data_IF_319228502098
#
_entry.id   IF_319228502098
#
_cell.length_a   1.000
_cell.length_b   1.000
_cell.length_c   1.000
_cell.angle_alpha   90.00
_cell.angle_beta   90.00
_cell.angle_gamma   90.00
#
_symmetry.space_group_name_H-M   'P 1'
#
loop_
_entity.id
_entity.type
_entity.pdbx_description
1 polymer ?
#
# COMPACT_ATOMS: atom_id res chain seq x y z
N UNK A 1 5.44 -59.95 19.23
CA UNK A 1 5.63 -59.03 18.36
C UNK A 1 4.94 -58.76 17.20
N UNK A 2 4.92 -57.50 17.35
CA UNK A 2 4.09 -56.52 16.72
C UNK A 2 3.91 -55.18 17.37
N UNK A 3 3.96 -53.89 16.71
CA UNK A 3 3.18 -53.09 15.96
C UNK A 3 4.03 -53.10 14.46
N UNK A 4 3.61 -53.70 13.46
CA UNK A 4 4.13 -53.02 12.15
C UNK A 4 3.35 -51.63 12.11
N UNK A 5 3.84 -50.49 12.51
CA UNK A 5 3.21 -49.40 12.01
C UNK A 5 3.50 -48.80 10.80
N UNK A 6 2.61 -48.60 9.86
CA UNK A 6 2.52 -48.43 8.33
C UNK A 6 1.81 -47.63 8.11
N UNK A 7 2.38 -46.25 7.34
CA UNK A 7 2.55 -45.03 6.79
C UNK A 7 1.23 -43.78 7.04
N UNK A 8 1.52 -43.03 7.03
CA UNK A 8 1.63 -41.95 5.62
C UNK A 8 2.49 -41.51 4.51
N UNK A 9 2.86 -41.56 3.82
CA UNK A 9 1.98 -40.92 2.43
C UNK A 9 1.74 -39.43 2.74
N UNK A 10 2.54 -38.49 2.59
CA UNK A 10 2.61 -37.72 2.10
C UNK A 10 4.11 -36.87 1.45
N UNK A 11 3.47 -35.95 0.29
CA UNK A 11 4.12 -35.05 -0.47
C UNK A 11 5.04 -34.61 0.40
N UNK A 12 6.90 -34.85 -0.15
CA UNK A 12 7.84 -34.46 1.00
C UNK A 12 7.71 -33.04 1.04
N UNK A 13 7.01 -32.65 2.25
CA UNK A 13 6.85 -30.91 2.56
C UNK A 13 8.34 -30.62 2.55
N UNK A 14 8.26 -29.65 2.61
CA UNK A 14 10.01 -29.04 2.68
C UNK A 14 9.80 -28.63 4.20
N UNK A 15 10.94 -29.45 4.76
CA UNK A 15 10.76 -29.76 6.39
C UNK A 15 11.68 -28.68 6.72
N UNK A 16 11.75 -28.19 8.45
CA UNK A 16 12.90 -27.12 8.72
C UNK A 16 13.85 -28.00 8.29
N UNK A 17 14.24 -29.42 8.83
CA UNK A 17 15.45 -30.23 8.66
C UNK A 17 15.90 -30.30 7.33
N UNK A 18 14.90 -30.30 6.40
CA UNK A 18 15.23 -29.93 5.12
C UNK A 18 15.62 -28.96 4.24
N UNK A 19 15.40 -28.04 4.64
CA UNK A 19 15.65 -26.17 4.63
C UNK A 19 16.96 -26.34 4.82
N UNK A 20 17.32 -26.68 6.41
CA UNK A 20 18.61 -26.69 7.22
C UNK A 20 19.74 -27.18 6.21
N UNK A 21 19.23 -28.42 5.63
CA UNK A 21 20.44 -29.17 4.82
C UNK A 21 20.68 -29.01 3.28
N UNK A 22 19.48 -28.23 2.87
CA UNK A 22 20.05 -27.83 1.36
C UNK A 22 19.51 -26.24 1.34
N UNK A 23 19.62 -25.45 2.23
CA UNK A 23 20.17 -24.23 2.21
C UNK A 23 21.18 -23.18 2.73
N UNK A 24 21.62 -22.37 2.46
CA UNK A 24 22.58 -21.43 3.38
C UNK A 24 22.09 -20.65 3.72
N UNK A 25 22.32 -19.97 5.07
CA UNK A 25 21.45 -18.51 5.39
C UNK A 25 22.16 -16.76 4.34
N UNK A 26 23.06 -17.81 3.38
CA UNK A 26 22.89 -16.62 2.34
C UNK A 26 21.82 -16.92 0.97
N UNK A 27 21.52 -17.91 0.85
CA UNK A 27 20.44 -18.23 0.05
C UNK A 27 18.87 -17.24 0.24
N UNK A 28 18.48 -17.99 2.22
CA UNK A 28 17.69 -17.12 2.75
C UNK A 28 17.47 -15.81 2.99
N UNK A 29 18.65 -14.84 2.73
CA UNK A 29 18.77 -13.79 2.87
C UNK A 29 18.76 -13.18 1.04
N UNK A 30 18.70 -14.05 0.26
CA UNK A 30 18.89 -13.82 -1.16
C UNK A 30 17.47 -13.29 -1.85
N UNK A 31 17.23 -12.23 -2.55
CA UNK A 31 16.20 -11.64 -2.83
C UNK A 31 16.06 -10.16 -3.84
N UNK A 32 15.28 -9.81 -3.55
CA UNK A 32 14.91 -8.48 -4.26
C UNK A 32 14.25 -7.29 -2.85
N UNK A 33 14.17 -6.39 -3.09
CA UNK A 33 13.35 -5.77 -1.91
C UNK A 33 13.02 -4.65 -2.41
N UNK A 34 11.72 -4.39 -2.40
CA UNK A 34 10.86 -3.25 -2.62
C UNK A 34 9.91 -2.13 -1.76
N UNK A 35 10.30 -1.45 -1.46
CA UNK A 35 8.90 -0.54 -0.59
C UNK A 35 8.09 0.03 -0.95
N UNK A 36 6.91 0.20 -0.76
CA UNK A 36 5.87 1.20 -1.25
C UNK A 36 5.39 2.13 -0.16
N UNK A 37 5.79 2.99 0.08
CA UNK A 37 5.00 4.25 0.96
C UNK A 37 3.58 4.99 1.13
N UNK A 38 2.87 5.27 1.61
CA UNK A 38 2.09 6.39 1.51
C UNK A 38 1.95 6.93 2.39
N UNK A 39 1.65 8.46 2.23
CA UNK A 39 1.61 9.14 2.86
C UNK A 39 0.35 10.72 2.49
N UNK A 40 -0.46 10.99 3.21
CA UNK A 40 -1.41 12.58 2.80
C UNK A 40 -0.52 13.40 2.95
N UNK A 41 -1.16 14.17 2.00
CA UNK A 41 -0.14 15.74 1.64
C UNK A 41 -1.34 16.91 2.49
N UNK A 42 -0.24 17.77 4.00
CA UNK A 42 -1.43 18.37 4.35
C UNK A 42 -0.24 19.58 4.60
N UNK A 43 -0.82 20.68 5.16
CA UNK A 43 -1.12 22.00 4.96
C UNK A 43 -0.24 21.87 6.41
N UNK A 44 0.75 23.17 6.94
CA UNK A 44 1.25 23.86 8.17
C UNK A 44 0.23 23.55 9.31
N UNK A 45 -0.78 23.48 9.12
CA UNK A 45 -1.81 23.31 10.41
C UNK A 45 -2.08 22.01 10.46
N UNK A 46 -2.42 20.84 9.36
CA UNK A 46 -2.55 19.63 9.52
C UNK A 46 -3.65 19.46 8.56
N UNK A 47 -4.29 20.28 7.81
CA UNK A 47 -5.39 20.13 7.35
C UNK A 47 -4.82 19.81 6.24
N UNK A 48 -5.91 18.32 5.76
CA UNK A 48 -5.41 17.79 4.35
C UNK A 48 -5.65 18.74 3.24
N UNK A 49 -4.47 18.58 2.17
CA UNK A 49 -4.06 19.81 1.02
C UNK A 49 -5.42 19.44 0.10
N UNK A 50 -6.00 20.29 -0.61
CA UNK A 50 -6.57 20.07 -1.73
C UNK A 50 -6.44 20.48 -2.75
N UNK A 51 -4.96 20.55 -3.03
CA UNK A 51 -4.08 21.30 -4.35
C UNK A 51 -3.98 19.94 -5.36
N UNK A 52 -4.23 20.12 -6.64
CA UNK A 52 -4.20 18.90 -7.58
C UNK A 52 -2.54 18.26 -7.22
N UNK A 53 -2.38 17.05 -7.61
CA UNK A 53 -0.59 16.42 -7.61
C UNK A 53 -0.32 17.32 -8.59
N UNK A 54 1.11 17.64 -7.60
CA UNK A 54 2.70 18.65 -7.81
C UNK A 54 2.55 18.23 -9.65
N UNK A 55 2.64 19.26 -10.24
CA UNK A 55 3.37 18.75 -11.81
C UNK A 55 4.59 18.71 -12.16
N UNK A 56 5.56 18.76 -11.06
CA UNK A 56 7.21 18.81 -10.67
C UNK A 56 6.94 17.32 -10.51
N UNK A 57 6.69 16.26 -10.39
CA UNK A 57 6.33 15.20 -10.19
C UNK A 57 5.97 14.22 -11.33
N UNK A 58 5.32 15.29 -12.41
CA UNK A 58 5.20 14.41 -13.95
C UNK A 58 3.49 14.04 -13.81
N UNK A 59 3.63 12.47 -14.89
CA UNK A 59 2.13 11.99 -14.66
C UNK A 59 2.21 10.76 -14.08
N UNK A 60 0.94 10.93 -13.17
CA UNK A 60 1.01 9.70 -12.09
C UNK A 60 0.89 8.76 -12.31
N UNK A 61 0.63 8.08 -13.63
CA UNK A 61 0.56 6.97 -14.66
C UNK A 61 1.51 6.27 -14.99
N UNK A 62 2.16 7.25 -15.42
CA UNK A 62 3.94 7.13 -16.57
C UNK A 62 4.67 6.89 -15.10
N UNK A 63 4.73 7.80 -14.30
CA UNK A 63 5.98 7.89 -12.68
C UNK A 63 6.24 7.07 -12.03
N UNK A 64 7.01 6.36 -12.42
CA UNK A 64 7.27 4.92 -11.75
C UNK A 64 7.75 5.07 -10.33
N UNK A 65 8.10 5.85 -9.29
CA UNK A 65 8.34 6.20 -8.35
C UNK A 65 7.58 7.17 -6.97
N UNK A 66 6.93 8.01 -7.89
CA UNK A 66 5.87 8.82 -7.41
C UNK A 66 4.62 9.00 -8.23
N UNK A 67 3.78 8.55 -7.36
CA UNK A 67 2.14 8.15 -7.93
C UNK A 67 1.33 8.94 -6.85
N UNK A 68 -0.09 8.74 -7.03
CA UNK A 68 -1.53 9.03 -5.75
C UNK A 68 -1.76 7.41 -5.89
N UNK A 69 -2.66 7.40 -4.53
CA UNK A 69 -3.45 6.05 -4.33
C UNK A 69 -4.72 6.45 -4.33
N UNK A 70 -5.83 6.69 -3.46
CA UNK A 70 -7.06 6.78 -3.62
C UNK A 70 -7.27 8.45 -4.20
N UNK A 71 -6.61 9.11 -3.12
CA UNK A 71 -6.43 10.50 -3.06
C UNK A 71 -5.46 11.19 -4.20
N UNK A 72 -5.87 12.38 -4.48
CA UNK A 72 -5.02 13.25 -4.80
C UNK A 72 -4.24 13.77 -3.62
N UNK A 73 -4.35 13.84 -2.76
CA UNK A 73 -3.63 14.25 -1.38
C UNK A 73 -3.07 13.06 -0.89
N UNK A 74 -3.06 12.12 -1.37
CA UNK A 74 -2.45 10.90 -0.72
C UNK A 74 -1.37 10.68 -2.21
N UNK A 75 0.10 10.84 -1.12
CA UNK A 75 1.09 10.50 -2.05
C UNK A 75 1.58 9.30 -2.01
N UNK A 76 2.13 8.35 -2.77
CA UNK A 76 2.60 6.78 -2.78
C UNK A 76 3.95 7.68 -3.61
N UNK A 77 4.93 6.38 -2.86
CA UNK A 77 6.36 6.20 -3.33
C UNK A 77 6.33 5.19 -3.25
N UNK A 78 7.53 4.80 -4.27
CA UNK A 78 7.72 3.35 -4.92
C UNK A 78 9.25 3.46 -4.79
N UNK A 79 9.99 2.61 -4.33
CA UNK A 79 11.17 2.22 -4.90
C UNK A 79 11.16 0.83 -6.05
N UNK A 80 11.75 1.33 -7.23
CA UNK A 80 12.72 -0.15 -7.44
C UNK A 80 13.04 -1.48 -6.47
N UNK A 81 12.95 -2.08 -7.63
CA UNK A 81 13.57 -3.50 -6.27
C UNK A 81 15.32 -3.10 -6.48
N UNK A 82 15.44 -4.04 -4.95
CA UNK A 82 16.93 -3.32 -4.52
C UNK A 82 17.45 -4.67 -4.30
N UNK A 83 18.91 -4.74 -4.16
CA UNK A 83 19.53 -6.54 -3.59
C UNK A 83 19.81 -6.11 -2.11
N UNK A 84 19.22 -5.29 -1.64
CA UNK A 84 19.97 -5.20 0.15
C UNK A 84 18.33 -4.59 0.40
N UNK A 85 18.05 -4.70 1.66
CA UNK A 85 16.96 -3.98 2.63
C UNK A 85 17.69 -2.03 2.88
N UNK A 86 18.93 -2.13 2.53
CA UNK A 86 19.35 -1.18 3.34
C UNK A 86 19.71 -0.41 1.59
N UNK A 87 19.68 -0.83 1.19
CA UNK A 87 19.43 -0.20 -0.48
C UNK A 87 18.51 0.05 -0.44
N UNK A 88 16.86 -0.44 -0.50
CA UNK A 88 15.53 -0.26 -0.48
C UNK A 88 15.22 0.95 0.52
N UNK A 89 15.85 1.38 1.04
CA UNK A 89 15.73 2.79 2.67
C UNK A 89 16.18 3.48 2.15
N UNK A 90 17.40 3.24 1.26
CA UNK A 90 18.47 5.09 1.03
C UNK A 90 17.24 4.90 -0.79
N UNK A 91 16.93 4.56 -1.10
CA UNK A 91 15.79 4.58 -1.94
C UNK A 91 14.88 5.35 -1.96
N UNK A 92 14.20 4.86 -0.44
CA UNK A 92 13.31 5.19 0.09
C UNK A 92 13.11 6.76 0.65
N UNK A 93 14.56 6.96 1.18
CA UNK A 93 14.99 8.24 1.49
C UNK A 93 15.04 9.37 0.28
N UNK A 94 15.85 8.95 -0.39
CA UNK A 94 15.87 10.31 -1.59
C UNK A 94 14.43 9.85 -2.45
N UNK A 95 13.47 9.26 -2.58
CA UNK A 95 12.62 9.53 -3.05
C UNK A 95 11.67 10.30 -2.41
N UNK A 96 11.54 10.24 -0.51
CA UNK A 96 10.65 10.88 0.10
C UNK A 96 11.73 12.46 0.32
N UNK A 97 13.26 12.75 0.11
CA UNK A 97 13.15 14.36 -0.30
C UNK A 97 13.03 14.65 -1.09
N UNK A 98 12.84 14.34 -2.38
CA UNK A 98 12.67 15.03 -3.12
C UNK A 98 10.91 14.95 -3.20
N UNK A 99 10.08 14.44 -2.51
CA UNK A 99 8.50 14.53 -2.26
C UNK A 99 8.62 15.47 -1.20
N UNK A 100 9.29 15.69 -0.16
CA UNK A 100 9.38 16.85 0.84
C UNK A 100 9.57 18.38 0.11
N UNK A 101 10.85 17.79 -1.05
CA UNK A 101 11.60 19.39 -1.39
C UNK A 101 10.42 20.26 -2.21
N UNK A 102 9.66 19.43 -2.95
CA UNK A 102 8.53 19.87 -3.83
C UNK A 102 7.30 20.06 -2.68
N UNK A 103 6.90 19.76 -2.22
CA UNK A 103 5.48 20.20 -0.98
C UNK A 103 6.35 21.54 -0.46
N UNK A 104 7.50 21.63 0.21
CA UNK A 104 7.81 22.67 0.71
C UNK A 104 7.78 24.09 0.18
N UNK A 105 8.10 23.63 -1.12
CA UNK A 105 8.10 25.01 -1.89
C UNK A 105 5.89 25.49 -2.17
N UNK A 106 5.20 24.82 -1.93
CA UNK A 106 4.15 25.10 -1.91
C UNK A 106 3.42 25.07 -0.66
N UNK A 107 3.88 24.90 0.22
CA UNK A 107 3.92 25.02 1.89
C UNK A 107 3.25 23.99 2.62
N UNK A 108 3.28 22.59 1.72
CA UNK A 108 2.57 21.45 2.15
C UNK A 108 3.69 20.29 2.35
N UNK A 109 3.30 19.29 3.57
CA UNK A 109 3.93 18.20 3.98
C UNK A 109 3.10 17.31 4.24
N UNK A 110 4.05 16.23 4.30
CA UNK A 110 3.74 15.03 3.94
C UNK A 110 3.43 14.44 6.26
N UNK A 111 2.29 13.87 6.18
CA UNK A 111 1.49 13.10 6.53
C UNK A 111 2.45 12.14 7.28
N UNK A 112 2.70 12.06 8.68
CA UNK A 112 3.64 10.84 9.40
C UNK A 112 3.36 9.75 9.89
N UNK A 113 1.59 9.57 9.91
CA UNK A 113 0.87 8.35 10.90
C UNK A 113 -0.13 7.94 9.73
N UNK A 114 0.06 6.75 10.26
CA UNK A 114 -1.09 5.68 9.22
C UNK A 114 -2.59 6.33 9.47
N UNK A 115 -2.71 6.93 10.73
CA UNK A 115 -3.73 7.32 10.88
C UNK A 115 -3.88 8.56 10.36
N UNK A 116 -4.95 8.86 9.27
CA UNK A 116 -5.29 10.52 9.02
C UNK A 116 -5.65 11.33 9.77
N UNK A 117 -4.99 12.84 9.05
CA UNK A 117 -5.71 14.11 9.81
C UNK A 117 -6.97 14.01 10.03
N UNK A 118 -7.80 15.36 10.93
CA UNK A 118 -8.74 15.55 10.59
C UNK A 118 -9.41 15.52 9.35
N UNK A 119 -9.90 14.70 8.91
CA UNK A 119 -10.34 14.58 7.35
C UNK A 119 -11.70 15.59 7.40
N UNK A 120 -11.76 16.37 6.07
CA UNK A 120 -13.29 17.18 5.91
C UNK A 120 -14.41 16.12 5.45
N UNK A 121 -15.26 16.64 5.59
CA UNK A 121 -16.77 16.21 4.47
C UNK A 121 -16.09 15.09 3.86
N UNK A 122 -16.86 14.04 3.53
CA UNK A 122 -16.53 12.92 2.40
C UNK A 122 -16.58 13.75 0.99
N UNK A 123 -17.15 14.00 0.57
CA UNK A 123 -17.91 14.96 -0.92
C UNK A 123 -16.47 16.02 -1.24
N UNK A 124 -15.75 16.55 -0.03
CA UNK A 124 -14.74 17.38 -0.35
C UNK A 124 -13.37 16.24 0.05
N UNK A 125 -13.02 15.43 -0.29
CA UNK A 125 -12.17 14.49 -0.15
C UNK A 125 -11.38 14.37 -1.55
N UNK A 126 -10.27 15.02 -2.52
CA UNK A 126 -10.24 15.01 -3.48
C UNK A 126 -9.75 13.87 -4.20
N UNK A 127 -10.76 13.14 -4.90
CA UNK A 127 -10.55 12.25 -5.20
C UNK A 127 -9.37 11.85 -6.47
N UNK A 128 -8.60 10.97 -6.62
CA UNK A 128 -7.69 10.80 -7.46
C UNK A 128 -7.99 11.16 -8.72
N UNK A 129 -7.28 11.86 -9.75
CA UNK A 129 -7.82 11.93 -11.06
C UNK A 129 -7.09 11.30 -11.93
N UNK A 130 -7.00 9.96 -12.28
CA UNK A 130 -5.94 9.84 -13.30
C UNK A 130 -6.58 9.97 -14.89
N UNK A 131 -6.02 10.67 -15.71
CA UNK A 131 -6.82 10.96 -17.29
C UNK A 131 -7.13 9.29 -18.14
N UNK A 132 -8.62 9.58 -18.53
CA UNK A 132 -8.60 8.63 -19.26
C UNK A 132 -9.13 7.37 -18.30
N UNK A 133 -9.96 7.73 -16.91
CA UNK A 133 -10.61 6.78 -16.09
C UNK A 133 -11.75 7.00 -15.07
N UNK A 134 -12.72 7.21 -15.51
CA UNK A 134 -13.74 7.75 -14.21
C UNK A 134 -14.95 6.81 -13.24
N UNK A 135 -14.62 5.26 -13.62
CA UNK A 135 -15.17 4.39 -13.26
C UNK A 135 -14.82 3.83 -12.09
N UNK A 136 -13.60 3.90 -11.73
CA UNK A 136 -13.22 2.59 -10.68
C UNK A 136 -13.94 2.16 -9.49
N UNK A 137 -14.73 3.29 -9.21
CA UNK A 137 -15.66 2.70 -7.94
C UNK A 137 -17.17 2.49 -8.20
N UNK A 138 -17.52 2.85 -9.38
CA UNK A 138 -18.95 2.74 -9.88
C UNK A 138 -19.35 1.10 -9.55
N UNK A 139 -20.60 1.18 -9.00
CA UNK A 139 -21.37 -0.25 -8.59
C UNK A 139 -21.83 -1.25 -9.67
N UNK A 140 -21.08 -1.92 -9.83
CA UNK A 140 -21.65 -2.48 -11.51
C UNK A 140 -20.34 -2.37 -12.55
N UNK A 141 -19.16 -2.15 -11.77
CA UNK A 141 -18.30 -1.50 -12.96
C UNK A 141 -17.83 -2.82 -13.54
N UNK A 142 -17.96 -2.32 -14.92
CA UNK A 142 -17.09 -3.78 -15.87
C UNK A 142 -15.81 -3.09 -15.97
N UNK A 143 -14.83 -4.21 -16.24
CA UNK A 143 -13.48 -4.43 -16.65
C UNK A 143 -13.70 -5.24 -18.09
N UNK A 144 -12.47 -4.49 -18.99
CA UNK A 144 -12.60 -5.02 -20.30
C UNK A 144 -11.51 -6.25 -20.06
N UNK A 145 -11.94 -7.73 -21.10
CA UNK A 145 -11.57 -8.32 -21.08
C UNK A 145 -11.49 -9.14 -22.76
N UNK A 146 -10.99 -10.31 -22.93
CA UNK A 146 -10.64 -10.30 -24.30
C UNK A 146 -12.30 -10.37 -25.29
N UNK A 147 -13.28 -10.83 -24.39
CA UNK A 147 -14.84 -11.71 -25.17
C UNK A 147 -16.03 -10.00 -24.43
N UNK A 148 -15.25 -8.79 -24.01
CA UNK A 148 -15.87 -7.94 -23.93
C UNK A 148 -16.25 -7.31 -22.29
N UNK A 149 -16.57 -6.39 -22.31
CA UNK A 149 -17.22 -5.96 -20.65
C UNK A 149 -17.44 -6.85 -19.75
N UNK A 150 -17.12 -7.20 -18.86
CA UNK A 150 -17.52 -8.16 -18.00
C UNK A 150 -18.03 -7.43 -16.47
N UNK A 151 -18.47 -7.99 -15.50
CA UNK A 151 -18.35 -7.65 -13.74
C UNK A 151 -17.04 -8.07 -13.23
N UNK A 152 -16.88 -7.40 -12.57
CA UNK A 152 -15.40 -7.77 -11.76
C UNK A 152 -15.83 -9.36 -11.22
N UNK A 153 -16.86 -9.73 -10.49
CA UNK A 153 -17.14 -10.70 -9.93
C UNK A 153 -17.02 -12.02 -10.73
N UNK A 154 -18.00 -11.59 -12.24
CA UNK A 154 -17.76 -12.95 -13.35
C UNK A 154 -16.01 -12.89 -13.71
N UNK A 155 -15.64 -11.85 -13.86
CA UNK A 155 -14.21 -12.64 -14.03
C UNK A 155 -13.06 -12.87 -12.69
N UNK A 156 -13.81 -12.86 -11.61
CA UNK A 156 -12.69 -13.54 -10.99
C UNK A 156 -13.45 -14.50 -10.19
N UNK A 157 -14.57 -15.30 -10.85
CA UNK A 157 -15.33 -16.56 -10.77
C UNK A 157 -13.97 -17.67 -10.85
N UNK A 158 -13.71 -17.69 -11.99
CA UNK A 158 -12.78 -18.48 -12.61
C UNK A 158 -11.29 -18.79 -11.13
N UNK A 159 -11.16 -17.84 -11.25
CA UNK A 159 -9.83 -17.64 -10.51
C UNK A 159 -10.39 -18.15 -8.96
N UNK A 160 -11.21 -17.72 -8.06
CA UNK A 160 -11.72 -18.49 -6.91
C UNK A 160 -12.50 -19.82 -7.38
N UNK A 161 -12.60 -20.18 -8.29
CA UNK A 161 -13.08 -22.15 -8.75
C UNK A 161 -11.82 -22.57 -8.38
N UNK A 162 -10.43 -22.12 -8.87
CA UNK A 162 -9.29 -22.87 -8.88
C UNK A 162 -8.42 -22.54 -7.41
N UNK A 163 -8.66 -21.31 -6.74
CA UNK A 163 -8.32 -21.37 -5.50
C UNK A 163 -8.73 -22.28 -4.45
N UNK A 164 -9.98 -22.37 -4.80
CA UNK A 164 -10.93 -22.96 -3.25
C UNK A 164 -10.16 -24.47 -3.26
N UNK A 165 -10.30 -25.51 -4.56
CA UNK A 165 -9.70 -26.74 -4.18
C UNK A 165 -8.22 -26.38 -3.58
N UNK A 166 -7.35 -25.83 -3.93
CA UNK A 166 -6.34 -25.33 -3.84
C UNK A 166 -5.81 -25.25 -1.95
N UNK A 167 -6.90 -24.42 -1.49
CA UNK A 167 -7.08 -23.86 -0.12
C UNK A 167 -7.62 -24.72 0.58
N UNK A 168 -8.68 -26.21 0.20
CA UNK A 168 -8.98 -27.22 1.00
C UNK A 168 -8.01 -28.27 0.73
N UNK A 169 -6.72 -27.79 -0.04
CA UNK A 169 -6.02 -29.16 0.01
C UNK A 169 -4.94 -28.75 1.08
N UNK A 170 -4.91 -27.77 1.46
CA UNK A 170 -3.84 -26.77 2.11
C UNK A 170 -4.46 -27.14 3.67
N UNK A 171 -5.62 -27.36 3.83
CA UNK A 171 -6.74 -27.78 4.59
C UNK A 171 -6.31 -29.00 5.62
N UNK A 172 -5.43 -29.35 4.81
CA UNK A 172 -5.87 -31.41 5.01
C UNK A 172 -4.41 -31.28 6.25
N UNK A 173 -5.38 -31.77 7.52
CA UNK A 173 -4.76 -32.22 8.64
C UNK A 173 -4.09 -31.29 9.54
N UNK A 174 -5.49 -30.03 9.32
CA UNK A 174 -5.60 -28.72 10.15
C UNK A 174 -6.96 -29.32 10.91
N UNK A 175 -7.22 -28.78 12.23
CA UNK A 175 -8.39 -29.35 13.09
C UNK A 175 -9.83 -28.09 12.38
N UNK A 176 -8.93 -27.41 11.80
CA UNK A 176 -9.95 -26.36 10.75
C UNK A 176 -9.60 -25.69 9.37
N UNK A 177 -10.50 -25.56 8.70
CA UNK A 177 -10.40 -24.99 7.04
C UNK A 177 -9.82 -23.77 6.91
N UNK A 178 -8.96 -23.59 7.59
CA UNK A 178 -8.56 -21.89 7.45
C UNK A 178 -8.46 -21.35 6.11
N UNK A 179 -7.48 -22.02 5.40
CA UNK A 179 -7.70 -21.61 3.98
C UNK A 179 -8.62 -21.30 3.31
N UNK A 180 -9.37 -22.19 3.40
CA UNK A 180 -10.95 -22.80 2.45
C UNK A 180 -11.84 -21.13 2.75
N UNK A 181 -11.81 -20.99 4.42
CA UNK A 181 -12.92 -20.11 4.76
C UNK A 181 -12.20 -18.66 4.54
N UNK A 182 -10.79 -18.39 4.17
CA UNK A 182 -10.02 -16.89 4.01
C UNK A 182 -10.78 -16.77 2.63
N UNK A 183 -10.23 -18.33 1.18
CA UNK A 183 -10.61 -17.88 -0.42
C UNK A 183 -12.69 -17.71 0.16
N UNK A 184 -13.10 -18.33 0.74
CA UNK A 184 -14.65 -18.20 0.95
C UNK A 184 -15.02 -16.30 1.32
N UNK A 185 -14.30 -16.04 2.37
CA UNK A 185 -14.79 -14.50 3.28
C UNK A 185 -14.37 -13.68 1.75
N UNK A 186 -12.67 -13.57 1.17
CA UNK A 186 -12.53 -12.84 -0.36
C UNK A 186 -13.60 -13.24 -0.90
N UNK A 187 -14.15 -14.27 -1.56
CA UNK A 187 -15.68 -14.26 -2.66
C UNK A 187 -16.54 -13.79 -2.34
N UNK A 188 -17.10 -13.42 -0.61
CA UNK A 188 -17.93 -12.58 -0.20
C UNK A 188 -17.88 -11.13 -0.17
N UNK A 189 -16.53 -10.88 0.06
CA UNK A 189 -16.09 -9.85 0.10
C UNK A 189 -16.36 -8.49 -1.20
N UNK A 190 -15.91 -9.67 -2.38
CA UNK A 190 -16.42 -9.30 -3.63
C UNK A 190 -17.57 -9.20 -4.22
N UNK A 191 -18.32 -10.29 -3.93
CA UNK A 191 -19.76 -10.34 -4.07
C UNK A 191 -20.59 -8.98 -3.32
N UNK A 192 -20.03 -8.80 -2.15
CA UNK A 192 -20.84 -7.94 -1.21
C UNK A 192 -19.55 -6.90 -0.67
N UNK A 193 -20.01 -5.60 -1.34
CA UNK A 193 -18.95 -4.83 -0.75
C UNK A 193 -19.09 -4.05 0.47
N UNK A 194 -20.64 -4.19 0.81
CA UNK A 194 -20.50 -3.91 2.29
C UNK A 194 -19.86 -4.93 3.80
N UNK A 195 -19.00 -5.54 2.79
CA UNK A 195 -18.35 -6.43 3.86
C UNK A 195 -16.90 -6.24 3.64
N UNK A 196 -16.39 -5.51 2.80
CA UNK A 196 -15.06 -4.92 3.16
C UNK A 196 -14.77 -4.07 4.42
N UNK A 197 -13.72 -4.05 4.92
CA UNK A 197 -13.29 -3.58 6.15
C UNK A 197 -13.19 -2.00 6.40
N UNK A 198 -13.42 -1.47 5.16
CA UNK A 198 -13.02 0.19 5.06
C UNK A 198 -14.66 0.46 4.86
N UNK A 199 -15.59 -0.42 4.64
CA UNK A 199 -17.32 -0.08 4.61
C UNK A 199 -18.07 -0.46 5.78
N UNK A 200 -17.14 -1.52 6.78
CA UNK A 200 -17.87 -2.06 8.31
C UNK A 200 -17.14 -0.90 9.06
N UNK A 201 -16.27 -0.49 8.86
CA UNK A 201 -15.15 0.88 9.71
C UNK A 201 -15.80 2.21 9.58
N UNK A 202 -16.43 2.17 7.94
CA UNK A 202 -17.19 3.55 7.91
C UNK A 202 -18.38 3.40 8.55
N UNK A 203 -19.25 2.54 8.83
CA UNK A 203 -20.48 1.81 9.30
C UNK A 203 -20.31 2.05 10.77
N UNK A 204 -19.47 1.42 11.58
CA UNK A 204 -18.95 2.02 13.16
C UNK A 204 -18.76 3.23 13.33
N UNK A 205 -17.71 4.24 12.62
CA UNK A 205 -17.78 5.77 12.65
C UNK A 205 -18.85 6.09 12.64
N UNK A 206 -19.51 6.25 11.69
CA UNK A 206 -21.16 6.57 11.20
C UNK A 206 -22.23 6.36 12.97
N UNK A 207 -21.90 5.41 12.54
CA UNK A 207 -23.07 4.85 14.16
C UNK A 207 -22.22 5.49 15.61
N UNK A 208 -20.97 5.55 15.20
CA UNK A 208 -20.41 6.26 17.15
C UNK A 208 -20.55 7.43 16.86
N UNK A 209 -20.74 8.15 15.42
CA UNK A 209 -20.87 10.12 15.45
C UNK A 209 -19.43 10.45 15.32
N UNK A 210 -18.33 9.28 15.34
CA UNK A 210 -16.96 9.74 15.18
C UNK A 210 -16.02 10.03 13.92
N UNK A 211 -15.01 11.00 14.17
CA UNK A 211 -14.47 11.62 13.04
C UNK A 211 -13.52 9.69 12.46
N UNK A 212 -12.58 9.70 11.65
CA UNK A 212 -11.44 8.54 11.08
C UNK A 212 -10.76 9.06 12.24
N UNK A 213 -9.84 10.05 12.53
CA UNK A 213 -9.36 10.48 13.80
C UNK A 213 -9.28 9.81 15.16
N UNK A 214 -10.85 10.09 15.72
CA UNK A 214 -11.24 9.83 16.76
C UNK A 214 -11.34 8.61 17.15
N UNK A 215 -11.98 7.86 16.22
CA UNK A 215 -12.28 6.38 16.03
C UNK A 215 -10.83 5.75 16.10
N UNK A 216 -9.62 6.06 15.25
CA UNK A 216 -8.95 5.69 15.26
C UNK A 216 -7.72 5.58 16.35
N UNK A 217 -7.85 7.42 17.24
CA UNK A 217 -7.55 7.19 18.82
C UNK A 217 -7.37 6.22 19.64
N UNK A 218 -9.25 6.02 19.53
CA UNK A 218 -9.72 4.78 20.06
C UNK A 218 -8.98 3.47 20.13
N UNK A 219 -9.07 3.53 18.71
CA UNK A 219 -8.14 1.76 18.76
C UNK A 219 -6.62 1.65 19.01
N UNK A 220 -6.27 2.61 19.84
CA UNK A 220 -4.47 2.73 19.75
C UNK A 220 -4.73 2.06 21.56
N UNK A 221 -3.89 1.47 21.51
CA UNK A 221 -3.27 0.98 22.57
C UNK A 221 -2.40 2.35 23.60
N UNK A 222 -2.41 2.64 24.75
CA UNK A 222 -2.36 4.05 25.27
C UNK A 222 -1.01 4.40 24.72
N UNK A 223 0.09 3.38 25.19
CA UNK A 223 1.49 3.87 24.83
C UNK A 223 1.88 4.06 23.08
N UNK A 224 0.76 3.94 22.04
CA UNK A 224 0.75 4.03 21.14
C UNK A 224 0.73 5.43 20.59
N UNK A 225 -0.32 5.93 21.32
CA UNK A 225 -1.06 7.48 21.58
C UNK A 225 0.13 8.37 21.87
N UNK A 226 0.66 7.56 22.65
CA UNK A 226 1.81 8.69 23.30
C UNK A 226 2.81 9.11 22.15
N UNK A 227 3.67 8.05 21.99
CA UNK A 227 4.55 8.03 20.47
C UNK A 227 4.08 8.87 19.79
N UNK A 228 2.78 8.54 19.06
CA UNK A 228 2.24 9.63 18.19
C UNK A 228 2.40 11.08 18.48
N UNK A 229 1.74 11.27 19.58
CA UNK A 229 1.44 12.52 19.73
C UNK A 229 2.82 13.75 19.61
N UNK A 230 3.72 12.60 20.48
CA UNK A 230 5.12 13.29 20.55
C UNK A 230 5.60 13.31 18.77
N UNK A 231 5.16 12.52 17.92
CA UNK A 231 6.12 13.27 16.63
C UNK A 231 5.34 13.92 16.15
N UNK A 232 4.16 14.06 16.11
CA UNK A 232 3.23 15.02 15.45
C UNK A 232 3.51 16.80 16.04
N UNK A 233 3.91 16.20 18.04
CA UNK A 233 4.79 17.73 18.12
C UNK A 233 5.61 18.33 17.22
N UNK A 234 6.89 16.92 17.09
CA UNK A 234 8.03 17.52 16.06
C UNK A 234 7.79 18.53 15.12
N UNK A 235 6.76 17.55 14.32
CA UNK A 235 6.35 18.01 12.96
C UNK A 235 6.00 19.41 13.21
N UNK A 236 4.93 19.34 13.92
CA UNK A 236 3.96 20.90 13.91
C UNK A 236 4.92 22.20 14.38
N UNK A 237 5.70 21.44 15.25
CA UNK A 237 7.08 22.36 15.43
C UNK A 237 7.36 22.91 14.23
N UNK A 238 8.43 21.87 13.42
CA UNK A 238 9.44 22.23 11.91
C UNK A 238 8.25 23.00 11.90
N UNK A 239 6.81 22.57 11.05
CA UNK A 239 6.15 23.11 10.09
C UNK A 239 6.23 25.03 10.94
N UNK A 240 5.82 24.95 11.76
CA UNK A 240 5.80 26.51 12.60
C UNK A 240 7.19 27.21 12.10
N UNK A 241 8.36 26.55 12.41
CA UNK A 241 9.66 27.36 12.54
C UNK A 241 9.69 27.55 11.06
N UNK A 242 9.64 26.68 10.12
CA UNK A 242 9.38 27.08 8.32
C UNK A 242 8.59 28.14 8.33
N UNK A 243 7.23 28.75 9.13
CA UNK A 243 6.66 29.57 8.23
C UNK A 243 7.50 30.96 9.30
N UNK A 244 8.25 30.91 10.15
CA UNK A 244 8.29 32.16 11.05
C UNK A 244 9.68 32.32 10.09
N UNK A 245 10.82 31.17 9.35
CA UNK A 245 11.60 31.74 8.71
C UNK A 245 11.42 32.19 7.24
N UNK A 246 10.21 32.51 6.37
CA UNK A 246 10.45 32.57 5.25
C UNK A 246 10.43 34.02 4.96
N UNK A 247 11.17 34.62 5.78
CA UNK A 247 11.12 36.25 5.63
C UNK A 247 12.92 36.52 5.18
N UNK A 248 13.85 35.47 4.55
CA UNK A 248 15.10 35.65 4.23
C UNK A 248 15.35 34.41 3.21
N UNK A 249 15.46 34.75 2.15
CA UNK A 249 16.58 33.79 1.14
C UNK A 249 17.83 33.90 2.12
N UNK A 250 18.00 32.86 2.22
CA UNK A 250 19.66 32.54 2.47
C UNK A 250 20.20 31.02 1.33
N UNK A 251 20.35 31.14 0.52
CA UNK A 251 20.90 29.68 -0.08
C UNK A 251 21.65 28.99 1.07
N UNK A 252 20.99 28.03 1.11
CA UNK A 252 21.71 26.64 2.02
C UNK A 252 22.37 26.15 1.07
N UNK A 253 23.71 25.89 1.22
CA UNK A 253 24.84 25.25 0.10
C UNK A 253 24.71 23.54 1.29
N UNK A 254 24.49 22.64 0.56
CA UNK A 254 24.60 21.30 0.45
C UNK A 254 25.50 21.08 1.39
N UNK A 255 25.20 20.71 2.96
CA UNK A 255 26.32 20.14 4.12
C UNK A 255 26.43 19.13 3.27
N UNK A 256 28.17 19.22 3.51
CA UNK A 256 29.01 17.68 3.39
C UNK A 256 28.20 16.45 3.90
N UNK A 257 28.86 15.28 2.88
CA UNK A 257 28.53 13.84 3.43
C UNK A 257 28.73 13.38 5.01
N UNK A 258 28.48 13.82 6.15
CA UNK A 258 28.87 13.22 7.32
C UNK A 258 27.85 11.69 7.55
N UNK A 259 28.52 10.95 7.99
CA UNK A 259 27.85 9.59 7.98
C UNK A 259 27.11 9.63 9.00
N UNK A 260 25.73 9.65 9.13
CA UNK A 260 25.09 9.41 10.34
C UNK A 260 25.14 7.63 10.70
N UNK A 261 25.60 7.39 11.11
CA UNK A 261 25.60 5.91 12.01
C UNK A 261 24.20 5.68 12.82
N UNK A 262 23.03 5.66 12.26
CA UNK A 262 22.17 5.03 13.80
C UNK A 262 22.15 3.60 13.65
N UNK A 263 22.64 3.51 14.96
CA UNK A 263 22.28 2.42 15.87
C UNK A 263 20.65 2.06 15.59
N UNK A 264 21.13 0.90 15.11
CA UNK A 264 19.34 0.29 15.31
C UNK A 264 19.83 -1.26 16.41
N UNK A 265 18.44 -0.78 17.20
CA UNK A 265 18.07 -1.42 18.27
C UNK A 265 17.61 -3.13 17.63
N UNK A 266 18.80 -3.81 18.39
CA UNK A 266 17.85 -5.44 18.23
C UNK A 266 16.52 -5.38 18.46
N UNK A 267 15.73 -6.28 17.85
CA UNK A 267 14.52 -6.80 18.66
C UNK A 267 13.13 -6.31 17.76
N UNK A 268 13.01 -5.58 16.93
CA UNK A 268 11.90 -5.26 16.46
C UNK A 268 11.18 -6.17 15.50
N UNK A 269 11.24 -7.51 15.14
CA UNK A 269 10.33 -8.83 14.68
C UNK A 269 9.12 -9.42 15.04
N UNK A 270 8.33 -8.99 14.20
CA UNK A 270 7.20 -9.55 14.05
C UNK A 270 5.94 -8.84 13.76
N UNK A 271 5.12 -9.27 13.07
CA UNK A 271 3.66 -8.77 12.12
C UNK A 271 3.35 -7.55 12.07
N UNK A 272 2.95 -7.92 10.39
CA UNK A 272 2.45 -7.40 9.51
C UNK A 272 2.94 -7.30 7.76
N UNK A 273 3.48 -9.08 7.11
CA UNK A 273 3.44 -9.19 6.32
C UNK A 273 2.82 -9.94 5.81
N UNK A 274 1.66 -9.89 5.03
CA UNK A 274 -0.01 -10.90 4.73
C UNK A 274 -0.65 -10.23 3.99
N UNK A 275 -1.13 -9.13 3.68
CA UNK A 275 -2.68 -8.75 3.09
C UNK A 275 -2.08 -8.29 1.23
N UNK A 276 -0.92 -7.33 1.49
CA UNK A 276 -0.65 -6.74 0.35
C UNK A 276 -0.10 -7.40 -0.80
N UNK A 277 0.55 -8.66 -0.69
CA UNK A 277 1.03 -9.05 -1.83
C UNK A 277 0.23 -10.09 -3.00
N UNK A 278 -1.07 -10.40 -2.32
CA UNK A 278 -1.82 -10.67 -2.99
C UNK A 278 -2.86 -9.76 -4.38
N UNK A 279 -2.77 -8.59 -3.88
CA UNK A 279 -3.38 -7.13 -4.76
C UNK A 279 -2.53 -7.35 -5.88
N UNK A 280 -0.84 -6.80 -5.80
CA UNK A 280 0.47 -7.05 -6.71
C UNK A 280 0.34 -8.31 -7.59
N UNK A 281 -0.06 -9.55 -6.98
CA UNK A 281 0.07 -10.25 -8.00
C UNK A 281 -1.27 -10.36 -9.01
N UNK A 282 -2.35 -10.15 -8.50
CA UNK A 282 -3.38 -10.27 -9.38
C UNK A 282 -3.42 -8.80 -10.70
N UNK A 283 -2.57 -7.67 -10.28
CA UNK A 283 -2.96 -6.90 -11.23
C UNK A 283 -1.29 -7.62 -12.54
N UNK A 284 -0.34 -8.49 -12.07
CA UNK A 284 0.34 -8.14 -13.05
C UNK A 284 -0.20 -9.57 -13.53
N UNK A 285 -1.12 -10.99 -13.70
CA UNK A 285 -1.33 -11.71 -14.34
C UNK A 285 -2.85 -11.97 -15.09
N UNK A 286 -3.61 -10.81 -14.52
CA UNK A 286 -4.66 -10.60 -15.71
C UNK A 286 -3.48 -10.13 -17.03
N UNK A 287 -3.61 -11.33 -17.86
CA UNK A 287 -2.89 -11.41 -19.21
C UNK A 287 -3.71 -10.34 -20.46
N UNK A 288 -2.94 -8.90 -19.81
CA UNK A 288 -3.10 -7.88 -20.68
C UNK A 288 -1.45 -7.80 -21.65
N UNK A 289 -0.88 -8.24 -21.94
CA UNK A 289 0.33 -8.95 -22.86
C UNK A 289 -0.13 -8.28 -24.26
N UNK A 290 -0.48 -6.91 -24.42
CA UNK A 290 -0.11 -6.63 -25.88
C UNK A 290 0.65 -5.08 -25.61
N UNK A 291 1.52 -4.86 -26.60
CA UNK A 291 1.95 -3.66 -27.06
C UNK A 291 0.90 -2.70 -27.82
N UNK A 292 0.86 -1.66 -26.76
CA UNK A 292 0.11 -0.88 -27.30
C UNK A 292 0.58 -0.17 -28.89
N UNK A 293 -0.08 -0.70 -29.66
CA UNK A 293 0.77 -0.40 -31.25
C UNK A 293 0.49 0.95 -31.54
N UNK A 294 1.36 1.67 -31.96
CA UNK A 294 1.30 2.79 -32.60
C UNK A 294 0.85 2.80 -33.80
N UNK A 295 -0.03 4.14 -33.91
CA UNK A 295 -1.42 4.02 -35.20
C UNK A 295 -2.57 3.72 -35.48
N UNK A 296 -3.10 4.87 -35.14
CA UNK A 296 -4.46 4.82 -35.92
C UNK A 296 -4.63 6.58 -36.17
N UNK A 297 -3.85 7.34 -36.70
CA UNK A 297 -4.12 8.58 -37.57
C UNK A 297 -5.53 8.34 -38.29
N UNK A 298 -6.62 8.41 -37.84
CA UNK A 298 -7.92 8.83 -38.62
C UNK A 298 -8.36 10.27 -38.59
N UNK A 299 -7.72 10.81 -39.76
CA UNK A 299 -7.92 12.03 -40.27
C UNK A 299 -9.48 12.03 -40.87
N UNK A 300 -9.97 12.48 -40.40
CA UNK A 300 -11.07 13.54 -40.78
C UNK A 300 -11.10 14.35 -42.03
N UNK A 301 -11.76 14.13 -42.91
CA UNK A 301 -12.37 15.37 -44.03
C UNK A 301 -13.50 14.84 -43.70
N UNK A 302 -14.86 15.97 -44.51
CA UNK A 302 -16.41 15.33 -44.27
C UNK A 302 -16.17 14.46 -45.42
#
# INVERSE_FOLDING_TARGET
MHPTDSTPTGTPGVSIDWLALHTTGAMLRSGLFGIEREALRVTADGTLAQTPHPAAFGDKLANPTITVDFSESQVEMVTPPQTSVAAALRSLADIQQEVESVLARQGEFLWPLSMPPALPDPDRIPIARFDDTPAGRQPGLTLFSPDGEKPLPQLARPIFSRLLPLARLMDRGLPHPVFADAVRHAWRQLVDPALLPSAQIHRAMTRARLSHHAYGVQLLKPSTALACAAELGRIFRSCRAARAGSGRSQRVAAPAQGRLAAAVPEGASRAMVAPFAIIYWIQRNIGLDRPVGRGCMASFPA
#
